data_IF_923981622623
#
_entry.id   IF_923981622623
#
_cell.length_a   1.000
_cell.length_b   1.000
_cell.length_c   1.000
_cell.angle_alpha   90.00
_cell.angle_beta   90.00
_cell.angle_gamma   90.00
#
_symmetry.space_group_name_H-M   'P 1'
#
loop_
_entity.id
_entity.type
_entity.pdbx_description
1 polymer ?
#
# COMPACT_ATOMS: atom_id res chain seq x y z
N UNK A 1 -35.78 -44.00 42.56
CA UNK A 1 -35.37 -44.75 41.53
C UNK A 1 -36.49 -44.54 39.72
N UNK A 2 -35.78 -43.60 38.75
CA UNK A 2 -36.52 -43.64 37.64
C UNK A 2 -35.75 -42.67 37.15
N UNK A 3 -34.64 -42.17 36.79
CA UNK A 3 -33.68 -42.04 35.39
C UNK A 3 -34.17 -40.62 34.71
N UNK A 4 -32.94 -39.87 35.03
CA UNK A 4 -32.28 -38.77 33.99
C UNK A 4 -32.49 -39.12 32.38
N UNK A 5 -33.26 -38.78 31.81
CA UNK A 5 -32.63 -38.30 30.15
C UNK A 5 -34.21 -37.49 29.80
N UNK A 6 -33.51 -36.36 29.50
CA UNK A 6 -34.03 -35.55 27.96
C UNK A 6 -33.66 -34.02 28.24
N UNK A 7 -32.60 -33.61 28.19
CA UNK A 7 -31.94 -32.63 28.40
C UNK A 7 -30.39 -32.74 27.22
N UNK A 8 -31.30 -32.99 25.82
CA UNK A 8 -29.78 -32.98 24.88
C UNK A 8 -31.03 -32.84 23.14
N UNK A 9 -31.03 -31.55 22.64
CA UNK A 9 -30.67 -31.39 21.45
C UNK A 9 -30.89 -29.33 21.36
N UNK A 10 -29.98 -28.81 22.13
CA UNK A 10 -30.09 -27.58 21.87
C UNK A 10 -28.73 -26.86 21.75
N UNK A 11 -27.60 -27.55 21.09
CA UNK A 11 -26.61 -26.79 21.01
C UNK A 11 -25.72 -27.78 19.99
N UNK A 12 -26.34 -27.27 18.17
CA UNK A 12 -24.49 -27.11 17.10
C UNK A 12 -25.47 -26.43 16.30
N UNK A 13 -25.32 -24.78 16.49
CA UNK A 13 -25.62 -24.45 15.71
C UNK A 13 -24.70 -22.58 15.99
N UNK A 14 -23.59 -22.84 16.47
CA UNK A 14 -23.01 -21.81 16.40
C UNK A 14 -21.75 -22.07 15.78
N UNK A 15 -21.77 -22.38 14.33
CA UNK A 15 -20.62 -22.62 13.84
C UNK A 15 -20.21 -21.26 13.33
N UNK A 16 -19.26 -20.86 13.95
CA UNK A 16 -17.96 -20.06 13.47
C UNK A 16 -18.44 -18.57 12.85
N UNK A 17 -18.73 -17.84 13.67
CA UNK A 17 -18.53 -16.12 13.16
C UNK A 17 -17.09 -16.14 13.86
N UNK A 18 -16.24 -15.91 12.68
CA UNK A 18 -14.83 -15.91 12.60
C UNK A 18 -15.32 -14.35 12.07
N UNK A 19 -14.44 -13.40 13.05
CA UNK A 19 -14.82 -11.79 11.88
C UNK A 19 -13.78 -12.29 11.06
N UNK A 20 -14.45 -11.82 9.46
CA UNK A 20 -13.81 -11.52 8.59
C UNK A 20 -13.21 -10.19 8.49
N UNK A 21 -11.74 -10.74 8.33
CA UNK A 21 -11.18 -9.16 8.97
C UNK A 21 -10.82 -8.35 7.22
N UNK A 22 -12.00 -7.45 6.79
CA UNK A 22 -11.63 -6.91 5.63
C UNK A 22 -10.61 -6.30 5.50
N UNK A 23 -9.78 -6.39 4.59
CA UNK A 23 -8.44 -6.09 4.73
C UNK A 23 -8.93 -4.16 4.64
N UNK A 24 -7.65 -3.67 4.80
CA UNK A 24 -7.83 -2.06 4.96
C UNK A 24 -7.60 -1.47 4.04
N UNK A 25 -8.45 -0.68 3.15
CA UNK A 25 -8.18 0.03 1.94
C UNK A 25 -6.76 0.40 1.76
N UNK A 26 -6.31 -0.31 0.45
CA UNK A 26 -4.89 0.93 -0.13
C UNK A 26 -4.68 1.88 -0.05
N UNK A 27 -4.71 3.01 0.73
CA UNK A 27 -4.46 4.56 0.36
C UNK A 27 -2.98 4.62 -1.07
N UNK A 28 -3.87 5.31 -2.12
CA UNK A 28 -3.07 5.40 -3.15
C UNK A 28 -2.27 6.99 -3.27
N UNK A 29 -1.62 7.29 -3.13
CA UNK A 29 -0.69 8.67 -3.28
C UNK A 29 -0.23 8.99 -4.69
N UNK A 30 -0.16 10.39 -4.91
CA UNK A 30 0.68 10.89 -6.03
C UNK A 30 1.75 12.39 -5.43
N UNK A 31 2.46 12.77 -6.11
CA UNK A 31 2.75 13.89 -6.60
C UNK A 31 1.55 14.92 -6.87
N UNK A 32 1.99 16.05 -6.60
CA UNK A 32 0.86 17.18 -7.34
C UNK A 32 0.66 17.63 -7.94
N UNK A 33 2.15 17.45 -9.45
CA UNK A 33 1.88 17.60 -10.40
C UNK A 33 0.94 16.78 -11.08
N UNK A 34 1.03 17.19 -12.91
CA UNK A 34 0.14 16.88 -13.78
C UNK A 34 0.86 14.84 -14.14
N UNK A 35 1.60 14.72 -13.86
CA UNK A 35 1.91 13.23 -14.36
C UNK A 35 1.60 12.81 -12.93
N UNK A 36 2.28 12.83 -11.87
CA UNK A 36 1.46 12.45 -10.54
C UNK A 36 -0.07 11.92 -10.65
N UNK A 37 -0.65 12.96 -10.95
CA UNK A 37 -2.26 12.93 -10.96
C UNK A 37 -2.70 11.79 -11.80
N UNK A 38 -2.09 11.53 -13.41
CA UNK A 38 -2.19 10.49 -13.90
C UNK A 38 -1.66 9.50 -13.87
N UNK A 39 -0.73 8.93 -13.60
CA UNK A 39 -0.39 7.92 -12.88
C UNK A 39 -0.80 7.27 -11.45
N UNK A 40 -1.16 8.15 -10.26
CA UNK A 40 -2.16 8.01 -9.46
C UNK A 40 -3.40 7.61 -9.50
N UNK A 41 -4.23 7.80 -10.76
CA UNK A 41 -5.57 7.70 -11.24
C UNK A 41 -5.81 6.42 -11.99
N UNK A 42 -4.24 6.07 -12.71
CA UNK A 42 -4.30 4.59 -13.03
C UNK A 42 -4.25 3.59 -12.12
N UNK A 43 -3.25 3.71 -10.92
CA UNK A 43 -3.11 2.96 -10.05
C UNK A 43 -4.64 2.51 -9.16
N UNK A 44 -5.02 3.76 -9.29
CA UNK A 44 -6.94 3.75 -8.51
C UNK A 44 -7.72 3.23 -9.24
N UNK A 45 -7.47 3.30 -10.42
CA UNK A 45 -7.99 2.58 -11.90
C UNK A 45 -8.34 0.86 -11.65
N UNK A 46 -7.01 0.56 -11.17
CA UNK A 46 -6.51 -0.93 -11.76
C UNK A 46 -6.96 -1.67 -10.49
N UNK A 47 -6.31 -1.01 -9.21
CA UNK A 47 -6.93 -1.60 -7.92
C UNK A 47 -8.31 -1.64 -7.65
N UNK A 48 -9.03 -0.65 -8.08
CA UNK A 48 -10.69 -0.81 -7.93
C UNK A 48 -11.12 -1.75 -9.34
N UNK A 49 -10.68 -1.98 -10.63
CA UNK A 49 -11.12 -2.97 -11.22
C UNK A 49 -10.85 -4.62 -10.66
N UNK A 50 -10.24 -4.89 -10.20
CA UNK A 50 -9.95 -5.84 -9.29
C UNK A 50 -10.47 -6.14 -8.05
N UNK A 51 -11.25 -4.99 -7.68
CA UNK A 51 -12.31 -5.14 -6.40
C UNK A 51 -11.30 -5.06 -5.17
N UNK A 52 -10.08 -4.53 -5.23
CA UNK A 52 -9.16 -3.75 -3.84
C UNK A 52 -9.83 -2.35 -3.72
N UNK A 53 -10.32 -2.55 -1.92
CA UNK A 53 -10.68 -1.42 -1.84
C UNK A 53 -9.45 -0.19 -1.29
N UNK A 54 -9.62 1.35 -2.14
CA UNK A 54 -9.17 1.91 -2.07
C UNK A 54 -9.40 3.36 -1.36
N UNK A 55 -8.25 4.28 -0.61
CA UNK A 55 -8.52 6.29 -0.19
C UNK A 55 -7.03 6.37 -1.13
N UNK A 56 -8.23 7.18 -1.87
CA UNK A 56 -7.73 8.17 -3.13
C UNK A 56 -7.21 9.39 -2.26
N UNK A 57 -5.55 9.45 -2.12
CA UNK A 57 -4.67 10.50 -1.56
C UNK A 57 -3.90 10.90 -2.88
N UNK A 58 -4.69 10.76 -4.00
CA UNK A 58 -3.81 11.49 -5.63
C UNK A 58 -3.45 12.94 -5.16
N UNK A 59 -2.28 13.73 -5.79
CA UNK A 59 -2.24 14.70 -5.83
C UNK A 59 -1.85 15.43 -4.24
N UNK A 60 -1.30 14.67 -3.26
CA UNK A 60 -1.35 14.99 -1.72
C UNK A 60 0.04 15.91 -1.73
N UNK A 61 1.08 16.11 -2.74
CA UNK A 61 1.96 17.37 -2.27
C UNK A 61 3.30 16.93 -3.51
N UNK A 62 4.07 17.69 -2.87
CA UNK A 62 5.55 17.77 -3.29
C UNK A 62 6.46 16.76 -2.57
N UNK A 63 7.20 16.15 -3.46
CA UNK A 63 8.01 15.09 -3.26
C UNK A 63 8.49 14.94 -1.76
N UNK A 64 8.95 15.97 -0.87
CA UNK A 64 9.36 15.51 0.69
C UNK A 64 8.04 15.43 0.90
N UNK A 65 6.52 15.40 0.48
CA UNK A 65 5.29 15.41 1.33
C UNK A 65 4.87 14.05 1.09
N UNK A 66 5.15 13.66 -0.12
CA UNK A 66 5.11 12.12 -0.01
C UNK A 66 5.89 11.26 -0.02
N UNK A 67 7.43 10.97 0.10
CA UNK A 67 8.34 10.62 0.88
C UNK A 67 8.41 10.54 2.57
N UNK A 68 7.69 11.36 3.05
CA UNK A 68 6.97 11.56 4.71
C UNK A 68 5.92 10.47 4.59
N UNK A 69 4.79 10.59 3.77
CA UNK A 69 3.58 10.04 3.89
C UNK A 69 3.53 8.50 3.85
N UNK A 70 4.72 8.42 2.85
CA UNK A 70 4.80 6.93 2.54
C UNK A 70 5.45 5.62 3.65
N UNK A 71 6.63 6.63 3.99
CA UNK A 71 7.88 6.24 5.12
C UNK A 71 6.69 6.19 6.72
N UNK A 72 5.77 6.91 6.85
CA UNK A 72 5.23 7.03 7.74
C UNK A 72 3.72 5.92 7.53
N UNK A 73 3.61 5.29 7.00
CA UNK A 73 2.41 4.45 6.35
C UNK A 73 1.37 5.31 6.50
N UNK A 74 0.89 6.33 6.06
CA UNK A 74 -0.05 7.38 5.55
C UNK A 74 -0.39 6.83 4.32
N UNK A 75 0.40 6.48 3.55
CA UNK A 75 0.08 6.24 2.04
C UNK A 75 0.41 4.73 2.04
N UNK A 76 -0.03 3.67 0.81
CA UNK A 76 0.61 2.38 0.71
C UNK A 76 1.41 2.13 -0.48
N UNK A 77 1.15 3.21 -1.71
CA UNK A 77 1.77 3.16 -2.82
C UNK A 77 1.35 4.62 -3.17
N UNK A 78 2.62 4.81 -4.05
CA UNK A 78 2.78 5.93 -5.12
C UNK A 78 3.44 6.00 -6.46
N UNK A 79 3.47 6.35 -7.27
CA UNK A 79 4.31 6.62 -8.69
C UNK A 79 5.49 7.62 -8.18
N UNK A 80 6.70 7.30 -8.17
CA UNK A 80 8.13 7.53 -7.74
C UNK A 80 9.14 7.26 -9.07
N UNK A 81 10.59 8.21 -9.30
CA UNK A 81 11.26 8.60 -10.21
C UNK A 81 12.28 7.62 -9.63
N UNK A 82 13.02 6.82 -10.34
CA UNK A 82 14.18 6.45 -10.20
C UNK A 82 15.29 7.09 -9.62
N UNK A 83 15.71 8.07 -10.05
CA UNK A 83 16.50 8.87 -10.03
C UNK A 83 16.34 9.75 -8.50
N UNK A 84 15.03 10.11 -8.16
CA UNK A 84 15.02 11.19 -6.29
C UNK A 84 15.89 10.14 -5.62
N UNK A 85 16.06 8.81 -6.31
CA UNK A 85 16.85 8.09 -4.89
C UNK A 85 18.41 8.48 -4.55
N UNK A 86 19.00 9.33 -5.56
CA UNK A 86 20.31 10.10 -5.17
C UNK A 86 19.94 10.85 -4.26
N UNK A 87 18.96 12.08 -4.35
CA UNK A 87 18.45 12.79 -3.14
C UNK A 87 18.07 12.04 -1.89
N UNK A 88 17.41 11.43 -1.63
CA UNK A 88 16.81 10.25 -0.73
C UNK A 88 17.92 10.25 0.28
N UNK A 89 18.93 9.47 -0.15
CA UNK A 89 19.97 8.88 0.33
C UNK A 89 21.14 9.24 0.40
N UNK A 90 20.99 10.62 0.18
CA UNK A 90 22.32 11.97 0.10
C UNK A 90 23.24 10.87 -0.89
N UNK A 91 23.33 10.64 -2.37
CA UNK A 91 24.79 9.79 -2.72
C UNK A 91 24.42 10.02 -4.14
N UNK A 92 24.01 11.74 -4.15
CA UNK A 92 23.59 12.36 -6.01
C UNK A 92 25.15 12.04 -6.91
N UNK A 93 26.20 11.93 -6.15
CA UNK A 93 27.49 11.38 -7.04
C UNK A 93 27.87 10.37 -7.47
N UNK A 94 26.89 9.63 -7.57
CA UNK A 94 26.88 8.18 -8.17
C UNK A 94 26.23 8.26 -9.55
N UNK A 95 27.63 7.26 -10.34
CA UNK A 95 27.35 7.46 -11.85
C UNK A 95 26.01 6.39 -12.06
N UNK A 96 25.52 5.91 -10.82
CA UNK A 96 24.25 4.43 -10.94
C UNK A 96 23.43 5.27 -11.21
N UNK A 97 23.21 6.49 -11.34
CA UNK A 97 21.61 7.24 -11.17
C UNK A 97 21.66 7.68 -12.39
N UNK A 98 22.62 7.30 -13.60
CA UNK A 98 23.23 7.70 -15.12
C UNK A 98 22.29 6.49 -15.68
N UNK A 99 21.91 5.75 -15.27
CA UNK A 99 21.77 3.83 -15.96
C UNK A 99 20.35 3.69 -15.22
N UNK A 100 19.65 3.76 -15.97
CA UNK A 100 17.97 3.21 -15.99
C UNK A 100 17.85 1.64 -14.96
N UNK A 101 18.42 0.99 -15.71
CA UNK A 101 18.19 -1.00 -14.84
C UNK A 101 19.51 -0.41 -13.46
N UNK A 102 20.62 0.18 -13.32
CA UNK A 102 21.34 -0.04 -12.28
C UNK A 102 20.79 0.86 -11.15
N UNK A 103 20.38 2.38 -11.57
CA UNK A 103 19.74 3.13 -10.65
C UNK A 103 18.43 2.10 -9.83
N UNK A 104 17.21 2.10 -10.76
CA UNK A 104 16.86 0.95 -10.21
C UNK A 104 16.48 -0.04 -9.37
N UNK A 105 17.64 -0.77 -9.84
CA UNK A 105 18.36 -1.84 -8.78
C UNK A 105 18.53 -1.29 -7.59
N UNK A 106 18.97 -0.31 -7.57
CA UNK A 106 19.72 0.41 -6.18
C UNK A 106 18.25 0.83 -5.60
N UNK A 107 17.62 1.90 -6.10
CA UNK A 107 16.99 2.69 -5.16
C UNK A 107 15.82 1.82 -4.42
N UNK A 108 15.24 0.53 -5.68
CA UNK A 108 14.61 -0.79 -4.64
C UNK A 108 15.15 -1.48 -3.56
N UNK A 109 16.58 -1.56 -3.42
CA UNK A 109 17.21 -2.49 -2.38
C UNK A 109 17.07 -0.92 -1.21
N UNK A 110 17.68 0.26 -1.50
CA UNK A 110 17.64 1.39 -0.28
C UNK A 110 16.06 1.43 0.07
N UNK A 111 15.04 1.60 -0.92
CA UNK A 111 14.10 1.45 0.04
C UNK A 111 13.36 0.17 0.58
N UNK A 112 13.92 -0.82 0.67
CA UNK A 112 13.36 -2.28 1.14
C UNK A 112 14.31 -2.09 2.85
N UNK A 113 15.29 -1.08 2.69
CA UNK A 113 15.89 -1.53 4.14
C UNK A 113 15.36 -0.41 5.59
#
# INVERSE_FOLDING_TARGET
PLSKVWAGSLVLLAAVSLPLHAASPVKVGSKIDTEGALLGNIILQVLESHGVPTVNKVQLGTTPVVRGAITSGELDIYPEYTGNGAFFFKDENDAVWKNAGQGYEKVKKLDAE
#
